data_IF_958367048324
#
_entry.id   IF_958367048324
#
_cell.length_a   1.000
_cell.length_b   1.000
_cell.length_c   1.000
_cell.angle_alpha   90.00
_cell.angle_beta   90.00
_cell.angle_gamma   90.00
#
_symmetry.space_group_name_H-M   'P 1'
#
loop_
_entity.id
_entity.type
_entity.pdbx_description
1 polymer ?
#
# COMPACT_ATOMS: atom_id res chain seq x y z
N UNK A 1 17.44 16.48 46.32
CA UNK A 1 16.41 15.49 47.13
C UNK A 1 16.35 13.98 46.94
N UNK A 2 17.02 13.29 47.60
CA UNK A 2 16.88 11.69 47.06
C UNK A 2 15.39 11.49 46.96
N UNK A 3 15.07 10.96 46.14
CA UNK A 3 13.74 9.45 45.85
C UNK A 3 14.54 7.98 46.77
N UNK A 4 14.03 7.74 47.66
CA UNK A 4 14.03 6.36 48.14
C UNK A 4 13.26 5.17 47.10
N UNK A 5 14.77 4.05 46.67
CA UNK A 5 13.73 2.67 46.31
C UNK A 5 13.59 2.04 47.59
N UNK A 6 12.40 1.36 47.66
CA UNK A 6 12.42 0.48 48.65
C UNK A 6 12.12 -0.89 48.18
N UNK A 7 13.12 -1.67 48.34
CA UNK A 7 12.76 -3.13 47.95
C UNK A 7 12.42 -3.69 49.33
N UNK A 8 11.49 -4.73 49.16
CA UNK A 8 10.27 -5.58 50.28
C UNK A 8 10.81 -6.84 49.64
N UNK A 9 11.39 -7.66 50.50
CA UNK A 9 11.72 -9.41 50.00
C UNK A 9 10.20 -10.02 50.73
N UNK A 10 9.63 -10.77 50.25
CA UNK A 10 8.59 -11.59 50.42
C UNK A 10 9.05 -12.42 50.73
N UNK A 11 9.15 -13.44 51.90
CA UNK A 11 9.74 -15.19 51.80
C UNK A 11 8.44 -15.92 51.84
N UNK A 12 8.39 -17.05 50.91
CA UNK A 12 7.40 -17.80 51.11
C UNK A 12 7.93 -19.20 51.03
N UNK A 13 7.02 -19.86 52.09
CA UNK A 13 7.04 -21.44 52.84
C UNK A 13 6.45 -22.41 51.99
N UNK A 14 7.12 -23.17 52.08
CA UNK A 14 6.66 -24.07 50.95
C UNK A 14 5.34 -24.52 50.77
N UNK A 15 4.96 -24.93 49.41
CA UNK A 15 3.70 -25.24 48.77
C UNK A 15 3.83 -25.28 47.38
N UNK A 16 3.33 -27.21 46.96
CA UNK A 16 3.46 -27.40 45.38
C UNK A 16 3.39 -26.93 44.14
N UNK A 17 4.36 -26.78 43.15
CA UNK A 17 4.34 -25.92 42.06
C UNK A 17 3.79 -26.07 41.12
N UNK A 18 2.31 -25.94 40.80
CA UNK A 18 1.56 -26.17 39.07
C UNK A 18 2.12 -25.10 38.54
N UNK A 19 3.12 -26.18 37.49
CA UNK A 19 4.20 -25.17 36.21
C UNK A 19 3.33 -24.61 35.05
N UNK A 20 2.11 -24.51 35.33
CA UNK A 20 1.21 -23.80 34.05
C UNK A 20 0.86 -22.27 34.82
N UNK A 21 0.55 -22.12 35.82
CA UNK A 21 0.86 -20.44 36.29
C UNK A 21 2.07 -19.28 36.64
N UNK A 22 2.76 -20.17 36.21
CA UNK A 22 4.52 -18.57 36.64
C UNK A 22 4.94 -18.01 35.31
N UNK A 23 4.92 -18.45 34.24
CA UNK A 23 5.13 -17.64 33.14
C UNK A 23 4.27 -16.36 32.93
N UNK A 24 3.06 -16.26 33.30
CA UNK A 24 2.69 -15.20 33.04
C UNK A 24 2.72 -13.52 34.06
N UNK A 25 3.80 -13.55 34.54
CA UNK A 25 4.23 -12.39 35.86
C UNK A 25 5.49 -11.56 35.41
N UNK A 26 5.86 -12.21 34.07
CA UNK A 26 7.28 -11.36 33.31
C UNK A 26 6.50 -10.76 31.89
N UNK A 27 5.28 -11.05 31.95
CA UNK A 27 4.58 -10.77 30.36
C UNK A 27 4.50 -8.98 30.85
N UNK A 28 5.37 -7.93 30.23
CA UNK A 28 4.61 -6.99 30.32
C UNK A 28 3.32 -6.60 30.34
N UNK A 29 2.62 -6.40 31.27
CA UNK A 29 1.07 -6.14 30.92
C UNK A 29 0.97 -4.76 30.34
N UNK A 30 0.83 -4.98 28.87
CA UNK A 30 0.56 -3.60 27.97
C UNK A 30 -0.55 -2.98 28.83
N UNK A 31 -0.83 -1.90 29.18
CA UNK A 31 -1.56 -0.82 30.05
C UNK A 31 -2.43 -0.41 28.29
N UNK A 32 -3.40 -1.31 28.00
CA UNK A 32 -4.53 -0.63 26.94
C UNK A 32 -4.63 0.96 27.05
N UNK A 33 -4.04 1.49 26.37
CA UNK A 33 -3.75 2.98 25.91
C UNK A 33 -5.22 3.25 24.80
N UNK A 34 -6.19 3.78 25.68
CA UNK A 34 -7.68 3.71 24.67
C UNK A 34 -7.27 4.75 23.91
N UNK A 35 -6.48 4.84 22.68
CA UNK A 35 -6.20 6.03 21.47
C UNK A 35 -7.39 6.16 21.12
N UNK A 36 -7.48 7.64 22.14
CA UNK A 36 -9.05 8.31 21.58
C UNK A 36 -8.10 9.04 19.86
N UNK A 37 -8.36 8.42 18.84
CA UNK A 37 -8.99 9.73 17.52
C UNK A 37 -9.73 10.17 17.56
N UNK A 38 -9.05 12.01 17.56
CA UNK A 38 -9.76 12.96 17.66
C UNK A 38 -9.79 12.69 15.79
N UNK A 39 -10.94 12.58 15.01
CA UNK A 39 -10.92 13.55 13.71
C UNK A 39 -11.90 14.97 13.99
N UNK A 40 -10.41 15.40 14.19
CA UNK A 40 -11.43 17.08 14.26
C UNK A 40 -11.26 16.90 12.91
N UNK A 41 -12.15 17.38 12.15
CA UNK A 41 -12.14 17.53 10.41
C UNK A 41 -11.05 19.06 10.03
N UNK A 42 -9.70 18.47 10.15
CA UNK A 42 -8.86 19.16 10.10
C UNK A 42 -8.98 19.57 8.23
N UNK A 43 -9.72 20.57 8.48
CA UNK A 43 -9.63 21.67 7.36
C UNK A 43 -8.36 21.24 6.36
N UNK A 44 -8.55 20.61 5.61
CA UNK A 44 -7.24 20.60 4.74
C UNK A 44 -6.53 21.76 4.01
N UNK A 45 -7.66 22.21 3.43
CA UNK A 45 -7.56 23.69 3.03
C UNK A 45 -7.18 24.62 3.68
N UNK A 46 -7.24 24.90 4.98
CA UNK A 46 -6.87 25.71 5.62
C UNK A 46 -4.89 25.58 6.23
N UNK A 47 -4.62 24.35 6.14
CA UNK A 47 -2.99 24.29 6.44
C UNK A 47 -2.31 23.52 5.90
N UNK A 48 -2.83 23.59 4.41
CA UNK A 48 -2.09 22.44 3.47
C UNK A 48 -0.23 22.77 3.05
N UNK A 49 0.19 24.08 3.28
CA UNK A 49 1.31 24.57 3.50
C UNK A 49 1.66 24.02 4.65
N UNK A 50 1.35 23.78 5.79
CA UNK A 50 1.69 23.36 7.01
C UNK A 50 1.95 21.79 7.46
N UNK A 51 1.61 21.15 6.63
CA UNK A 51 1.43 19.43 6.35
C UNK A 51 3.32 19.11 5.82
N UNK A 52 3.60 18.68 6.77
CA UNK A 52 4.78 17.54 7.13
C UNK A 52 4.78 16.75 5.42
N UNK A 53 5.73 15.99 4.87
CA UNK A 53 5.68 15.60 4.20
C UNK A 53 5.32 14.03 4.57
N UNK A 54 4.84 13.15 3.64
CA UNK A 54 4.60 11.34 4.52
C UNK A 54 5.40 10.80 2.91
N UNK A 55 5.78 9.56 3.62
CA UNK A 55 5.97 8.75 2.95
C UNK A 55 5.13 7.25 3.18
N UNK A 56 4.84 6.83 2.38
CA UNK A 56 3.66 5.21 2.62
C UNK A 56 4.28 4.29 1.54
N UNK A 57 4.85 3.39 2.46
CA UNK A 57 5.46 2.24 2.11
C UNK A 57 4.16 0.81 1.86
N UNK A 58 4.00 0.51 1.06
CA UNK A 58 2.80 -0.64 0.27
C UNK A 58 4.09 -1.49 0.49
N UNK A 59 3.57 -3.05 0.74
CA UNK A 59 4.59 -4.31 1.06
C UNK A 59 3.64 -5.27 0.58
N UNK A 60 3.88 -6.25 -0.13
CA UNK A 60 3.60 -7.59 -0.98
C UNK A 60 4.37 -8.27 -1.15
N UNK A 61 4.13 -9.68 -0.65
CA UNK A 61 4.85 -10.89 -0.70
C UNK A 61 4.47 -11.88 -1.32
N UNK A 62 3.12 -12.05 -1.98
CA UNK A 62 2.61 -13.39 -2.56
C UNK A 62 1.47 -12.79 -3.64
N UNK A 63 1.61 -12.50 -4.65
CA UNK A 63 0.65 -12.47 -5.56
C UNK A 63 -0.80 -13.33 -5.64
N UNK A 64 0.12 -13.95 -5.14
CA UNK A 64 -1.54 -15.10 -5.15
C UNK A 64 -2.38 -14.54 -3.59
N UNK A 65 -1.50 -14.85 -2.82
CA UNK A 65 -2.25 -14.69 -1.47
C UNK A 65 -2.96 -13.00 -1.33
N UNK A 66 -1.94 -12.14 -2.37
CA UNK A 66 -2.45 -10.84 -2.43
C UNK A 66 -2.37 -10.42 -4.00
N UNK A 67 -3.84 -11.16 -5.19
CA UNK A 67 -4.20 -10.35 -5.77
C UNK A 67 -3.57 -9.24 -6.25
N UNK A 68 -2.75 -8.99 -7.50
CA UNK A 68 -2.72 -7.69 -7.97
C UNK A 68 -3.93 -6.53 -8.31
N UNK A 69 -5.06 -6.88 -8.37
CA UNK A 69 -6.08 -6.21 -8.64
C UNK A 69 -6.92 -5.47 -7.31
N UNK A 70 -6.23 -6.17 -5.72
CA UNK A 70 -6.48 -5.83 -4.41
C UNK A 70 -5.00 -4.41 -4.32
N UNK A 71 -3.84 -4.79 -4.72
CA UNK A 71 -3.12 -4.30 -4.87
C UNK A 71 -2.78 -3.01 -4.79
N UNK A 72 -3.25 -2.57 -6.21
CA UNK A 72 -3.54 -1.57 -7.09
C UNK A 72 -4.31 -1.01 -6.65
N UNK A 73 -5.79 -1.51 -6.14
CA UNK A 73 -7.03 -0.71 -5.54
C UNK A 73 -6.23 0.01 -4.28
N UNK A 74 -5.74 -0.34 -3.85
CA UNK A 74 -4.81 0.23 -2.52
C UNK A 74 -4.21 1.37 -3.16
N UNK A 75 -3.13 0.85 -3.84
CA UNK A 75 -2.11 2.00 -4.42
C UNK A 75 -2.73 3.34 -5.30
N UNK A 76 -4.04 2.84 -5.84
CA UNK A 76 -5.04 4.02 -6.34
C UNK A 76 -5.16 5.07 -5.50
N UNK A 77 -6.48 3.86 -4.23
CA UNK A 77 -6.30 4.80 -3.10
C UNK A 77 -6.13 5.78 -2.59
N UNK A 78 -4.64 5.44 -1.99
CA UNK A 78 -3.61 6.22 -1.83
C UNK A 78 -3.18 7.23 -2.51
N UNK A 79 -3.01 7.11 -4.15
CA UNK A 79 -3.35 8.56 -4.95
C UNK A 79 -4.25 9.36 -5.19
N UNK A 80 -4.94 9.02 -4.98
CA UNK A 80 -6.01 9.67 -4.72
C UNK A 80 -6.40 10.71 -3.61
N UNK A 81 -6.01 10.38 -2.30
CA UNK A 81 -5.76 10.63 -1.15
C UNK A 81 -5.66 12.23 -1.11
N UNK A 82 -6.44 12.62 -0.54
CA UNK A 82 -6.53 14.16 -0.57
C UNK A 82 -5.42 14.78 0.96
N UNK A 83 -4.28 14.71 -0.15
CA UNK A 83 -3.10 15.36 0.24
C UNK A 83 -2.32 16.37 -0.53
N UNK A 84 -1.43 16.90 0.02
CA UNK A 84 -0.91 17.74 -1.05
C UNK A 84 0.02 17.14 -1.59
N UNK A 85 0.46 16.79 -3.55
CA UNK A 85 0.98 15.92 -4.25
C UNK A 85 2.25 16.08 -3.76
N UNK A 86 2.59 17.15 -3.74
CA UNK A 86 4.21 17.83 -3.37
C UNK A 86 4.77 16.92 -2.00
N UNK A 87 3.85 16.57 -1.19
CA UNK A 87 4.71 16.36 0.12
C UNK A 87 3.83 14.49 0.39
N UNK A 88 3.57 14.01 -0.77
CA UNK A 88 2.74 12.53 -0.63
C UNK A 88 3.58 11.50 -1.51
N UNK A 89 4.58 10.98 -0.91
CA UNK A 89 5.35 10.18 -1.86
C UNK A 89 4.88 8.39 -1.68
N UNK A 90 4.58 7.20 -2.24
CA UNK A 90 4.40 6.29 -2.38
C UNK A 90 5.01 5.22 -2.94
N UNK A 91 5.29 4.13 -1.98
CA UNK A 91 6.51 2.99 -2.43
C UNK A 91 5.89 1.72 -2.39
N UNK A 92 5.30 1.25 -3.22
CA UNK A 92 5.51 -0.28 -3.45
C UNK A 92 6.81 -0.92 -3.18
N UNK A 93 6.91 -1.79 -2.48
CA UNK A 93 8.29 -3.14 -2.31
C UNK A 93 7.32 -4.24 -2.92
N UNK A 94 7.55 -4.85 -3.57
CA UNK A 94 7.20 -6.58 -4.22
C UNK A 94 8.35 -7.53 -4.00
N UNK A 95 8.18 -8.04 -2.92
CA UNK A 95 8.98 -8.80 -2.14
C UNK A 95 8.69 -10.15 -3.23
N UNK A 96 7.56 -10.49 -3.49
CA UNK A 96 7.54 -11.39 -4.44
C UNK A 96 8.31 -11.01 -6.26
N UNK A 97 8.39 -10.15 -6.68
CA UNK A 97 9.42 -9.98 -7.26
C UNK A 97 8.61 -10.60 -8.95
N UNK A 98 7.30 -10.15 -8.76
CA UNK A 98 6.55 -10.79 -9.82
C UNK A 98 6.18 -9.46 -10.90
N UNK A 99 6.33 -10.23 -12.06
CA UNK A 99 6.31 -9.77 -13.64
C UNK A 99 4.67 -9.29 -13.93
N UNK A 100 3.74 -9.90 -13.06
CA UNK A 100 2.44 -9.35 -12.69
C UNK A 100 2.23 -8.17 -12.15
N UNK A 101 2.61 -7.86 -11.12
CA UNK A 101 2.51 -7.20 -10.42
C UNK A 101 2.57 -5.55 -10.85
N UNK A 102 4.28 -5.83 -11.32
CA UNK A 102 4.20 -4.62 -12.51
C UNK A 102 3.89 -4.83 -13.46
N UNK A 103 2.91 -5.12 -14.22
CA UNK A 103 1.98 -5.21 -15.25
C UNK A 103 0.55 -4.57 -14.98
N UNK A 104 -0.05 -5.08 -13.51
CA UNK A 104 -0.78 -4.65 -12.86
C UNK A 104 -0.94 -2.77 -12.22
N UNK A 105 0.60 -2.66 -12.02
CA UNK A 105 1.08 -0.85 -11.69
C UNK A 105 1.18 -0.37 -13.17
N UNK A 106 1.32 -1.17 -14.33
CA UNK A 106 1.57 -0.16 -15.27
C UNK A 106 -0.61 -0.01 -16.12
N UNK A 107 -1.21 -0.91 -16.05
CA UNK A 107 -2.21 -0.88 -15.90
C UNK A 107 -3.11 0.35 -15.27
N UNK A 108 -2.64 0.45 -14.02
CA UNK A 108 -3.12 1.35 -12.80
C UNK A 108 -2.22 2.36 -13.12
N UNK A 109 -1.42 2.61 -13.92
CA UNK A 109 -0.79 4.47 -14.34
C UNK A 109 -1.56 4.77 -15.54
N UNK A 110 -2.28 3.77 -16.26
CA UNK A 110 -3.14 4.44 -17.34
C UNK A 110 -4.43 4.37 -16.42
N UNK A 111 -4.95 3.92 -15.79
CA UNK A 111 -6.65 4.06 -15.42
C UNK A 111 -6.07 4.99 -14.31
N UNK A 112 -5.75 5.82 -13.70
CA UNK A 112 -4.96 6.72 -12.75
C UNK A 112 -5.22 7.92 -13.32
N UNK A 113 -4.38 7.82 -14.33
CA UNK A 113 -5.00 9.65 -15.15
C UNK A 113 -6.76 10.08 -15.38
N UNK A 114 -7.89 8.88 -15.15
CA UNK A 114 -8.85 8.86 -14.74
C UNK A 114 -10.04 9.00 -13.83
N UNK A 115 -9.34 7.76 -12.58
CA UNK A 115 -9.99 7.98 -11.20
C UNK A 115 -9.16 8.93 -10.22
N UNK A 116 -8.14 9.77 -10.48
CA UNK A 116 -7.40 10.77 -9.27
C UNK A 116 -8.55 11.75 -9.74
N UNK A 117 -8.59 12.48 -11.32
CA UNK A 117 -9.33 13.36 -11.37
C UNK A 117 -10.79 13.54 -10.94
N UNK A 118 -11.56 12.34 -11.49
CA UNK A 118 -12.45 12.05 -10.92
C UNK A 118 -12.74 11.99 -9.29
N UNK A 119 -12.26 11.12 -8.30
CA UNK A 119 -12.17 11.48 -6.92
C UNK A 119 -12.02 12.77 -6.63
N UNK A 120 -11.62 13.52 -7.17
CA UNK A 120 -11.30 15.16 -7.09
C UNK A 120 -12.13 15.83 -6.58
N UNK A 121 -12.56 16.01 -8.13
CA UNK A 121 -13.68 16.71 -8.57
C UNK A 121 -14.89 16.21 -7.93
N UNK A 122 -15.18 15.26 -7.80
CA UNK A 122 -16.81 14.36 -7.14
C UNK A 122 -16.69 14.10 -6.03
N UNK A 123 -15.48 14.21 -4.93
CA UNK A 123 -15.36 13.88 -3.90
C UNK A 123 -15.49 12.77 -3.33
N UNK A 124 -15.27 11.92 -3.97
CA UNK A 124 -15.86 10.39 -3.92
C UNK A 124 -15.24 9.55 -2.99
N UNK A 125 -15.95 8.88 -1.98
CA UNK A 125 -15.75 7.96 -1.08
C UNK A 125 -16.43 6.65 -1.15
N UNK A 126 -15.87 5.41 -1.06
CA UNK A 126 -14.84 5.64 -0.24
C UNK A 126 -13.12 5.54 -2.07
N UNK A 127 -12.24 6.30 -1.76
CA UNK A 127 -11.13 6.58 -2.76
C UNK A 127 -10.64 4.86 -3.25
N UNK A 128 -10.46 4.32 -3.07
CA UNK A 128 -10.38 2.61 -3.04
C UNK A 128 -11.27 2.39 -4.50
N UNK A 129 -11.22 2.03 -5.81
CA UNK A 129 -11.95 1.78 -6.64
C UNK A 129 -12.69 0.94 -6.41
N UNK A 130 -12.47 -0.57 -5.73
CA UNK A 130 -12.95 -1.65 -5.62
C UNK A 130 -13.71 -1.33 -4.46
N UNK A 131 -13.67 -0.77 -3.36
CA UNK A 131 -14.35 -0.61 -2.65
C UNK A 131 -15.76 0.61 -2.98
N UNK A 132 -15.43 1.44 -4.21
CA UNK A 132 -16.47 2.60 -3.96
C UNK A 132 -17.63 1.57 -5.65
N UNK A 133 -16.84 0.67 -6.53
CA UNK A 133 -17.98 0.64 -7.55
C UNK A 133 -18.43 -1.27 -6.76
N UNK A 134 -17.97 -1.72 -5.93
CA UNK A 134 -18.51 -2.92 -4.84
C UNK A 134 -20.60 -2.12 -4.27
N UNK A 135 -20.22 -0.77 -4.12
CA UNK A 135 -21.60 -0.32 -4.01
C UNK A 135 -22.27 -0.29 -4.85
N UNK A 136 -23.74 0.03 -5.02
CA UNK A 136 -24.84 -0.36 -5.84
C UNK A 136 -25.62 0.79 -5.70
N UNK A 137 -25.09 2.14 -6.00
CA UNK A 137 -25.59 3.53 -5.66
C UNK A 137 -25.32 3.86 -7.12
N UNK A 138 -26.62 4.12 -7.96
CA UNK A 138 -26.79 4.90 -9.32
C UNK A 138 -27.12 6.65 -8.77
N UNK A 139 -26.32 7.35 -8.97
CA UNK A 139 -26.33 8.85 -9.29
C UNK A 139 -27.36 9.41 -9.23
N UNK A 140 -27.79 10.23 -9.10
CA UNK A 140 -29.17 10.92 -9.07
C UNK A 140 -28.82 12.15 -10.18
N UNK A 141 -27.83 12.64 -10.27
CA UNK A 141 -27.27 13.71 -11.35
C UNK A 141 -26.66 13.11 -12.16
N UNK A 142 -27.32 13.56 -13.71
CA UNK A 142 -26.59 12.67 -15.25
C UNK A 142 -25.13 12.98 -15.38
N UNK A 143 -24.49 13.92 -15.38
CA UNK A 143 -23.63 14.64 -15.79
C UNK A 143 -22.56 13.46 -14.80
N UNK A 144 -22.98 13.47 -13.51
CA UNK A 144 -21.93 12.70 -12.66
C UNK A 144 -22.45 11.28 -12.99
N UNK A 145 -23.42 10.91 -13.32
CA UNK A 145 -23.72 9.06 -13.33
C UNK A 145 -23.50 9.00 -14.98
N UNK A 146 -23.02 9.82 -15.68
CA UNK A 146 -22.35 9.39 -17.36
C UNK A 146 -21.01 9.26 -16.75
N UNK A 147 -19.98 10.11 -15.87
CA UNK A 147 -18.59 9.83 -16.20
C UNK A 147 -18.37 8.66 -14.99
N UNK A 148 -19.06 8.68 -14.02
CA UNK A 148 -19.22 7.42 -13.22
C UNK A 148 -18.99 6.12 -13.68
N UNK A 149 -20.15 6.08 -15.07
CA UNK A 149 -20.01 4.94 -15.82
C UNK A 149 -18.96 4.80 -16.40
N UNK A 150 -18.29 5.97 -17.44
CA UNK A 150 -17.02 5.74 -18.14
C UNK A 150 -16.07 5.36 -17.30
N UNK A 151 -15.84 5.77 -16.02
CA UNK A 151 -14.79 5.03 -15.10
C UNK A 151 -14.88 4.29 -14.68
N UNK A 152 -16.20 3.45 -14.27
CA UNK A 152 -16.54 2.13 -14.10
C UNK A 152 -16.17 0.77 -14.99
N UNK A 153 -16.46 1.20 -16.29
CA UNK A 153 -16.01 0.33 -17.21
C UNK A 153 -14.50 0.65 -17.57
N UNK A 154 -13.70 1.63 -17.14
CA UNK A 154 -11.87 1.34 -17.48
C UNK A 154 -11.47 1.02 -16.08
N UNK A 155 -12.36 1.00 -15.22
CA UNK A 155 -11.97 0.22 -13.95
C UNK A 155 -11.60 -1.25 -14.32
N UNK A 156 -12.98 -1.57 -14.53
CA UNK A 156 -13.50 -3.30 -15.51
C UNK A 156 -12.58 -3.55 -16.26
N UNK A 157 -12.41 -3.00 -17.39
CA UNK A 157 -11.68 -3.17 -18.17
C UNK A 157 -9.77 -3.25 -17.61
N UNK A 158 -9.37 -2.59 -16.53
CA UNK A 158 -8.51 -2.76 -16.37
C UNK A 158 -8.04 -3.59 -15.56
N UNK A 159 -8.84 -4.81 -14.44
CA UNK A 159 -9.18 -6.05 -14.15
C UNK A 159 -8.85 -6.63 -14.65
N UNK A 160 -9.96 -6.87 -16.21
CA UNK A 160 -10.13 -8.09 -16.67
C UNK A 160 -8.44 -8.22 -17.88
N UNK A 161 -8.20 -7.02 -18.00
CA UNK A 161 -6.72 -7.43 -18.61
C UNK A 161 -5.81 -8.35 -17.52
N UNK A 162 -5.88 -7.56 -16.52
CA UNK A 162 -4.73 -7.52 -15.16
C UNK A 162 -4.89 -9.72 -14.76
N UNK A 163 -6.05 -10.22 -14.91
CA UNK A 163 -7.16 -11.15 -14.09
C UNK A 163 -6.66 -12.30 -15.68
N UNK A 164 -6.83 -11.67 -16.63
CA UNK A 164 -6.43 -12.80 -18.05
C UNK A 164 -5.34 -12.72 -18.00
N UNK A 165 -3.90 -11.95 -17.98
CA UNK A 165 -3.32 -12.18 -17.42
C UNK A 165 -2.36 -13.37 -16.67
N UNK A 166 -2.72 -12.75 -15.73
CA UNK A 166 -2.82 -13.87 -14.60
C UNK A 166 -3.05 -15.21 -14.66
N UNK A 167 -3.85 -15.51 -15.28
CA UNK A 167 -4.99 -16.89 -16.02
C UNK A 167 -3.96 -17.53 -16.75
N UNK A 168 -3.42 -16.86 -17.37
CA UNK A 168 -3.16 -16.97 -18.65
C UNK A 168 -1.20 -17.30 -18.71
N UNK A 169 -1.00 -17.03 -17.24
CA UNK A 169 0.49 -16.91 -16.52
C UNK A 169 1.75 -16.22 -17.50
N UNK A 170 0.77 -15.53 -18.44
CA UNK A 170 1.61 -14.87 -19.56
C UNK A 170 1.35 -12.97 -19.99
N UNK A 171 2.01 -12.35 -20.12
CA UNK A 171 1.88 -11.02 -20.42
C UNK A 171 2.13 -10.85 -22.16
N UNK A 172 1.48 -10.53 -22.77
CA UNK A 172 1.53 -10.48 -24.24
C UNK A 172 3.03 -9.47 -24.62
N UNK A 173 3.76 -9.99 -25.61
CA UNK A 173 4.59 -9.73 -26.16
C UNK A 173 4.48 -8.40 -26.19
N UNK A 174 3.60 -7.42 -26.61
CA UNK A 174 3.49 -6.03 -27.49
C UNK A 174 3.71 -5.47 -26.30
N UNK A 175 2.81 -5.95 -24.91
CA UNK A 175 3.25 -4.92 -23.67
C UNK A 175 4.50 -5.21 -22.82
N UNK A 176 5.09 -6.35 -23.38
CA UNK A 176 6.92 -5.84 -22.66
C UNK A 176 7.87 -5.50 -23.81
N UNK A 177 7.54 -5.16 -25.30
CA UNK A 177 8.08 -4.88 -25.87
C UNK A 177 7.76 -2.86 -25.57
N UNK A 178 6.80 -2.71 -25.31
CA UNK A 178 6.10 -1.26 -24.94
C UNK A 178 6.82 -0.46 -23.45
N UNK A 179 7.42 -1.47 -22.84
CA UNK A 179 8.17 -1.23 -21.38
C UNK A 179 9.43 -1.92 -21.28
N UNK A 180 10.67 -1.36 -21.28
CA UNK A 180 12.19 -1.79 -20.70
C UNK A 180 12.28 -2.44 -19.88
N UNK A 181 11.33 -2.23 -18.91
CA UNK A 181 10.72 -2.35 -17.41
C UNK A 181 10.85 -4.11 -17.18
N UNK A 182 10.34 -4.52 -18.40
CA UNK A 182 10.30 -6.20 -18.53
C UNK A 182 10.95 -6.58 -18.66
N UNK A 183 12.31 -6.07 -19.30
CA UNK A 183 13.55 -6.90 -19.26
C UNK A 183 14.21 -7.04 -17.89
N UNK A 184 14.28 -6.45 -17.26
CA UNK A 184 14.50 -7.53 -15.61
C UNK A 184 13.92 -8.97 -15.49
N UNK A 185 12.72 -9.10 -15.50
CA UNK A 185 12.53 -10.51 -15.86
C UNK A 185 13.16 -11.23 -17.18
N UNK A 186 14.58 -11.45 -17.08
CA UNK A 186 15.22 -12.73 -17.54
C UNK A 186 15.16 -14.21 -16.83
N UNK A 187 15.89 -15.26 -17.29
CA UNK A 187 15.63 -16.36 -17.69
C UNK A 187 16.68 -16.91 -16.33
N UNK A 188 17.53 -15.45 -15.90
CA UNK A 188 18.28 -15.81 -14.58
C UNK A 188 17.88 -15.20 -13.11
N UNK A 189 16.45 -14.40 -13.34
CA UNK A 189 15.78 -13.80 -11.97
C UNK A 189 14.95 -14.57 -11.60
N UNK A 190 15.05 -15.45 -10.06
CA UNK A 190 14.11 -15.96 -9.46
C UNK A 190 13.30 -15.22 -8.15
N UNK A 191 11.87 -15.89 -7.71
CA UNK A 191 11.47 -14.81 -6.32
C UNK A 191 12.07 -15.18 -5.53
N UNK A 192 13.40 -15.31 -5.35
CA UNK A 192 14.22 -15.63 -4.72
C UNK A 192 15.33 -14.63 -4.81
N UNK A 193 15.71 -14.01 -5.55
CA UNK A 193 17.00 -13.32 -6.13
C UNK A 193 16.29 -12.20 -7.29
N UNK A 194 15.82 -10.77 -6.73
CA UNK A 194 15.71 -10.04 -7.46
C UNK A 194 15.44 -9.07 -6.63
N UNK A 195 15.66 -7.56 -7.27
CA UNK A 195 15.08 -6.44 -6.77
C UNK A 195 14.25 -5.44 -7.04
N UNK A 196 13.84 -4.93 -6.22
CA UNK A 196 12.41 -4.65 -5.86
C UNK A 196 12.00 -3.51 -5.03
N UNK A 197 12.19 -2.21 -5.14
CA UNK A 197 11.43 -1.13 -4.92
C UNK A 197 10.76 -0.89 -5.99
N UNK A 198 9.41 -0.01 -5.74
CA UNK A 198 8.36 0.34 -6.95
C UNK A 198 8.70 2.17 -6.74
N UNK A 199 8.42 3.22 -7.35
CA UNK A 199 8.49 4.37 -6.63
C UNK A 199 7.24 4.82 -7.38
N UNK A 200 6.05 5.58 -6.62
CA UNK A 200 4.99 6.45 -7.18
C UNK A 200 5.48 7.65 -6.66
N UNK A 201 5.87 8.89 -7.98
CA UNK A 201 6.11 10.23 -7.80
C UNK A 201 4.26 10.61 -8.64
N UNK A 202 3.67 11.50 -7.51
CA UNK A 202 2.39 12.10 -8.08
C UNK A 202 3.13 13.52 -8.66
N UNK A 203 3.08 13.64 -10.02
CA UNK A 203 3.63 15.64 -10.36
C UNK A 203 2.74 16.53 -10.37
N UNK A 204 3.24 17.53 -10.31
CA UNK A 204 2.43 18.73 -10.39
C UNK A 204 1.20 18.17 -11.16
N UNK A 205 -0.28 18.95 -11.15
CA UNK A 205 -1.16 18.48 -11.78
C UNK A 205 -1.47 17.37 -12.02
N UNK A 206 -1.48 16.39 -11.07
CA UNK A 206 -2.34 15.38 -10.39
C UNK A 206 -2.24 14.33 -11.69
N UNK A 207 -1.12 14.42 -12.49
CA UNK A 207 -0.57 13.04 -12.95
C UNK A 207 0.15 12.30 -12.60
N UNK A 208 0.18 11.02 -12.39
CA UNK A 208 0.71 9.85 -11.61
C UNK A 208 1.70 9.41 -13.01
N UNK A 209 2.61 9.66 -12.16
CA UNK A 209 3.95 9.19 -12.98
C UNK A 209 4.95 8.38 -12.11
N UNK A 210 4.67 6.52 -12.85
CA UNK A 210 5.50 5.61 -11.72
C UNK A 210 7.31 5.84 -12.33
N UNK A 211 7.58 5.47 -11.63
CA UNK A 211 9.18 5.77 -11.10
C UNK A 211 9.46 4.59 -11.29
N UNK A 212 10.35 3.85 -11.71
CA UNK A 212 11.06 2.41 -11.51
C UNK A 212 12.91 2.66 -10.93
N UNK A 213 13.04 2.71 -9.86
CA UNK A 213 14.34 3.39 -9.69
C UNK A 213 15.26 2.33 -10.14
N UNK A 214 15.98 2.47 -11.01
CA UNK A 214 17.32 1.40 -11.91
C UNK A 214 18.06 0.49 -10.80
N UNK A 215 18.00 0.89 -9.89
CA UNK A 215 19.06 -0.16 -8.68
C UNK A 215 18.33 0.33 -7.14
N UNK A 216 18.07 -1.05 -6.56
CA UNK A 216 17.90 -0.39 -4.98
C UNK A 216 19.18 -1.29 -4.29
N UNK A 217 20.07 -0.38 -3.78
CA UNK A 217 21.07 -0.78 -2.91
C UNK A 217 20.33 -1.61 -1.67
N UNK A 218 20.43 -3.26 -1.81
CA UNK A 218 20.55 -3.59 -0.38
C UNK A 218 21.44 -3.58 0.25
N UNK A 219 21.06 -2.78 1.38
CA UNK A 219 21.78 -2.87 3.04
C UNK A 219 20.89 -3.55 3.69
N UNK A 220 21.07 -5.69 3.47
CA UNK A 220 21.08 -5.91 4.96
C UNK A 220 22.84 -6.89 4.77
N UNK A 221 23.99 -6.15 4.91
CA UNK A 221 24.95 -7.29 5.12
C UNK A 221 24.79 -7.80 6.25
N UNK A 222 24.70 -9.39 6.36
CA UNK A 222 24.79 -10.35 6.95
C UNK A 222 26.32 -10.11 7.36
N UNK A 223 26.77 -9.42 7.99
CA UNK A 223 28.18 -9.61 8.73
C UNK A 223 28.40 -11.17 9.05
N UNK A 224 28.89 -12.16 7.98
CA UNK A 224 29.47 -13.31 8.80
C UNK A 224 30.24 -13.08 10.09
N UNK A 225 29.69 -13.89 11.32
CA UNK A 225 30.74 -13.99 12.29
C UNK A 225 31.95 -15.07 12.15
N UNK A 226 32.73 -15.51 11.47
CA UNK A 226 33.82 -16.27 11.34
C UNK A 226 34.73 -16.12 12.54
#
# INVERSE_FOLDING_TARGET
MAGLVRERWVQIEGGTVDSSWVMGRHAVKRKESETKVFTFSFSFDRYEDKLPPVDIFVCTADVTLEPPTMVISTVLSLMSFNYPTEKLSIYLSDDGGSKFMFYALLEASKFSKYWIPFCKRFKVEPRSPAAYFARDSLPEDTAFAQEQLAVKELYEKMKIRIDTAMNKGSISNEMKDQHKGFLQWNSKVTKQDHQSIVQFTLAKGGNAHIDFPSQIKHSYGKKGED
#
